data_IF_407358686969
#
_entry.id   IF_407358686969
#
_cell.length_a   1.000
_cell.length_b   1.000
_cell.length_c   1.000
_cell.angle_alpha   90.00
_cell.angle_beta   90.00
_cell.angle_gamma   90.00
#
_symmetry.space_group_name_H-M   'P 1'
#
loop_
_entity.id
_entity.type
_entity.pdbx_description
1 polymer ?
#
# COMPACT_ATOMS: atom_id res chain seq x y z
N UNK A 1 -27.14 11.38 0.12
CA UNK A 1 -26.79 12.35 1.28
C UNK A 1 -25.32 12.70 1.27
N UNK A 2 -24.86 13.52 0.31
CA UNK A 2 -23.37 13.95 0.67
C UNK A 2 -23.42 15.24 1.31
N UNK A 3 -23.55 15.25 2.57
CA UNK A 3 -23.74 15.99 3.51
C UNK A 3 -22.22 17.48 3.32
N UNK A 4 -21.18 16.87 2.73
CA UNK A 4 -19.83 17.33 2.65
C UNK A 4 -19.69 18.20 1.30
N UNK A 5 -20.72 17.96 0.53
CA UNK A 5 -20.55 18.27 -1.22
C UNK A 5 -19.69 17.12 -1.49
N UNK A 6 -19.45 17.09 -3.04
CA UNK A 6 -18.26 16.52 -3.48
C UNK A 6 -17.39 17.33 -3.46
N UNK A 7 -16.25 16.03 -2.80
CA UNK A 7 -14.91 16.91 -2.17
C UNK A 7 -13.59 17.45 -3.19
N UNK A 8 -13.32 19.12 -3.25
CA UNK A 8 -12.82 19.90 -3.81
C UNK A 8 -11.72 19.44 -4.07
N UNK A 9 -11.13 18.50 -4.74
CA UNK A 9 -9.71 18.07 -4.44
C UNK A 9 -9.00 18.86 -5.77
N UNK A 10 -8.08 19.62 -5.46
CA UNK A 10 -7.33 20.36 -5.91
C UNK A 10 -6.50 18.94 -6.52
N UNK A 11 -5.99 19.38 -7.98
CA UNK A 11 -5.50 18.36 -9.06
C UNK A 11 -3.96 18.33 -8.21
N UNK A 12 -3.60 19.03 -7.09
CA UNK A 12 -2.01 18.77 -6.62
C UNK A 12 -1.92 18.39 -4.56
N UNK A 13 -3.80 18.41 -4.27
CA UNK A 13 -3.80 17.95 -3.30
C UNK A 13 -4.09 16.01 -3.09
N UNK A 14 -3.31 15.56 -2.52
CA UNK A 14 -3.64 14.35 -2.41
C UNK A 14 -3.98 13.77 -0.95
N UNK A 15 -4.82 13.30 -0.49
CA UNK A 15 -5.62 12.93 0.36
C UNK A 15 -4.35 11.52 1.05
N UNK A 16 -4.03 11.19 2.12
CA UNK A 16 -3.12 10.13 2.13
C UNK A 16 -3.61 9.90 3.76
N UNK A 17 -4.56 8.50 3.44
CA UNK A 17 -4.42 8.21 5.17
C UNK A 17 -3.38 6.96 5.39
N UNK A 18 -2.19 6.86 5.69
CA UNK A 18 -1.25 6.31 6.04
C UNK A 18 -1.33 4.63 6.32
N UNK A 19 -2.51 4.37 7.64
CA UNK A 19 -3.18 3.35 7.59
C UNK A 19 -3.68 2.50 6.58
N UNK A 20 -4.74 3.08 5.84
CA UNK A 20 -5.37 2.67 4.80
C UNK A 20 -4.31 2.29 3.52
N UNK A 21 -3.42 2.40 3.25
CA UNK A 21 -1.85 1.76 2.35
C UNK A 21 -1.55 0.97 2.56
N UNK A 22 -2.08 0.00 3.46
CA UNK A 22 -1.35 -1.58 3.51
C UNK A 22 -0.96 -1.70 1.85
N UNK A 23 -2.05 -1.36 0.67
CA UNK A 23 -1.66 -2.29 -0.54
C UNK A 23 -0.45 -1.33 -1.33
N UNK A 24 0.20 -0.68 -0.84
CA UNK A 24 1.43 -0.02 -0.75
C UNK A 24 2.57 -0.72 -0.73
N UNK A 25 2.63 -0.96 0.65
CA UNK A 25 3.11 -1.86 1.33
C UNK A 25 3.38 -3.35 0.42
N UNK A 26 2.24 -3.85 0.14
CA UNK A 26 2.25 -4.78 0.11
C UNK A 26 2.76 -4.79 -1.70
N UNK A 27 2.86 -4.02 -2.85
CA UNK A 27 3.08 -3.22 -4.19
C UNK A 27 4.62 -3.40 -4.19
N UNK A 28 5.25 -2.40 -2.92
CA UNK A 28 6.65 -2.26 -2.52
C UNK A 28 7.17 -3.48 -2.31
N UNK A 29 6.82 -4.19 -1.32
CA UNK A 29 7.21 -5.62 -0.90
C UNK A 29 7.73 -6.78 -2.27
N UNK A 30 6.88 -6.82 -3.27
CA UNK A 30 6.43 -7.47 -4.58
C UNK A 30 7.07 -6.69 -5.73
N UNK A 31 7.46 -5.79 -5.71
CA UNK A 31 7.83 -5.04 -6.80
C UNK A 31 8.66 -3.59 -6.19
N UNK A 32 10.18 -4.15 -5.90
CA UNK A 32 10.83 -2.98 -5.60
C UNK A 32 11.53 -1.87 -7.01
N UNK A 33 11.29 -2.57 -7.98
CA UNK A 33 11.59 -1.61 -9.15
C UNK A 33 10.94 -1.21 -10.14
N UNK A 34 9.35 -0.89 -9.33
CA UNK A 34 8.38 -0.30 -10.52
C UNK A 34 8.49 1.06 -10.67
N UNK A 35 8.12 1.66 -12.26
CA UNK A 35 8.05 3.27 -12.32
C UNK A 35 6.68 3.81 -11.66
N UNK A 36 6.46 2.86 -10.72
CA UNK A 36 5.52 4.02 -9.87
C UNK A 36 5.93 4.12 -8.10
N UNK A 37 7.14 3.93 -8.63
CA UNK A 37 8.19 4.74 -7.40
C UNK A 37 9.12 5.95 -8.17
N UNK A 38 8.65 7.12 -8.24
CA UNK A 38 9.66 8.40 -8.44
C UNK A 38 9.69 8.89 -7.18
N UNK A 39 10.22 8.31 -5.64
CA UNK A 39 10.28 9.20 -5.07
C UNK A 39 11.33 10.17 -4.99
N UNK A 40 11.67 11.23 -4.65
CA UNK A 40 10.40 12.21 -3.49
C UNK A 40 9.49 12.67 -4.20
N UNK A 41 9.51 12.61 -5.47
CA UNK A 41 7.93 13.62 -5.39
C UNK A 41 6.59 12.28 -5.90
N UNK A 42 6.86 11.49 -5.80
CA UNK A 42 5.83 10.37 -5.87
C UNK A 42 6.19 9.47 -5.11
N UNK A 43 5.90 9.61 -3.24
CA UNK A 43 5.78 8.90 -2.48
C UNK A 43 4.65 7.62 -2.90
N UNK A 44 4.90 5.94 -2.99
CA UNK A 44 4.39 5.51 -2.82
C UNK A 44 2.98 4.84 -2.15
N UNK A 45 2.99 5.89 -1.10
CA UNK A 45 1.59 5.50 -0.26
C UNK A 45 1.07 6.68 -0.10
N UNK A 46 1.50 7.93 -1.37
CA UNK A 46 0.47 8.86 -1.63
C UNK A 46 0.03 8.40 -3.38
N UNK A 47 0.26 6.91 -3.53
CA UNK A 47 -0.46 6.69 -5.13
C UNK A 47 -1.86 6.53 -4.42
N UNK A 48 -3.01 7.58 -5.55
CA UNK A 48 -4.21 6.90 -5.47
C UNK A 48 -4.23 5.73 -6.21
N UNK A 49 -5.33 4.88 -4.77
CA UNK A 49 -5.50 3.41 -5.43
C UNK A 49 -4.55 2.31 -5.36
N UNK A 50 -3.65 1.99 -4.14
CA UNK A 50 -2.40 1.20 -4.87
C UNK A 50 -2.83 -0.29 -4.97
N UNK A 51 -4.38 -0.48 -4.27
CA UNK A 51 -4.89 -1.85 -4.43
C UNK A 51 -5.12 -1.88 -5.89
N UNK A 52 -5.63 -0.95 -6.50
CA UNK A 52 -6.49 -1.06 -7.96
C UNK A 52 -4.93 -1.57 -9.14
N UNK A 53 -3.54 -1.12 -8.66
CA UNK A 53 -2.44 -1.34 -9.67
C UNK A 53 -2.19 -2.81 -9.47
N UNK A 54 -1.87 -3.27 -7.87
CA UNK A 54 -2.08 -4.58 -7.56
C UNK A 54 -2.81 -5.83 -8.24
N UNK A 55 -3.72 -5.23 -8.30
CA UNK A 55 -5.13 -5.68 -9.22
C UNK A 55 -5.12 -6.22 -10.17
N UNK A 56 -4.14 -5.27 -11.23
CA UNK A 56 -3.74 -5.39 -12.46
C UNK A 56 -3.31 -5.99 -13.11
N UNK A 57 -3.67 -7.07 -14.44
CA UNK A 57 -3.18 -8.30 -15.07
C UNK A 57 -2.04 -7.43 -15.34
N UNK A 58 -1.90 -6.18 -16.06
CA UNK A 58 -0.71 -6.20 -16.43
C UNK A 58 0.51 -5.81 -15.38
N UNK A 59 0.08 -5.75 -14.69
CA UNK A 59 1.38 -5.36 -13.68
C UNK A 59 2.54 -5.88 -13.77
N UNK A 60 2.26 -7.59 -13.46
CA UNK A 60 3.35 -8.25 -14.05
C UNK A 60 3.06 -9.77 -14.56
N UNK A 61 3.42 -10.16 -15.43
CA UNK A 61 2.67 -11.79 -15.65
C UNK A 61 3.46 -12.48 -15.39
N UNK A 62 2.73 -14.13 -14.41
CA UNK A 62 1.63 -14.47 -14.97
C UNK A 62 0.12 -14.02 -14.32
N UNK A 63 -0.01 -13.85 -12.84
CA UNK A 63 -0.82 -13.33 -12.26
C UNK A 63 -0.67 -12.18 -11.20
N UNK A 64 -2.02 -11.50 -10.90
CA UNK A 64 -2.73 -10.27 -10.40
C UNK A 64 -2.03 -11.01 -9.26
N UNK A 65 -1.90 -9.62 -7.82
CA UNK A 65 -1.38 -10.01 -6.56
C UNK A 65 -2.98 -10.08 -5.98
N UNK A 66 -3.97 -9.13 -6.22
CA UNK A 66 -5.62 -9.04 -6.30
C UNK A 66 -5.92 -9.75 -6.83
N UNK A 67 -7.27 -10.37 -6.71
CA UNK A 67 -8.65 -10.24 -8.27
C UNK A 67 -9.66 -9.15 -7.83
N UNK A 68 -9.94 -9.39 -9.21
CA UNK A 68 -11.37 -8.43 -9.64
C UNK A 68 -12.54 -8.75 -9.50
N UNK A 69 -13.23 -8.26 -8.27
CA UNK A 69 -14.78 -8.33 -8.94
C UNK A 69 -15.76 -7.33 -8.70
N UNK A 70 -16.78 -6.96 -9.75
CA UNK A 70 -17.50 -5.78 -9.73
C UNK A 70 -16.57 -4.33 -10.15
N UNK A 71 -15.60 -4.85 -10.93
CA UNK A 71 -14.65 -3.55 -11.29
C UNK A 71 -13.50 -3.06 -10.66
N UNK A 72 -13.80 -3.78 -8.99
CA UNK A 72 -13.35 -3.22 -7.68
C UNK A 72 -11.93 -4.79 -7.27
N UNK A 73 -11.01 -4.28 -6.42
CA UNK A 73 -10.28 -5.38 -6.11
C UNK A 73 -10.98 -6.28 -5.07
N UNK A 74 -11.13 -7.24 -5.06
CA UNK A 74 -11.34 -8.41 -3.79
C UNK A 74 -10.24 -8.27 -3.11
N UNK A 75 -10.94 -7.87 -1.40
CA UNK A 75 -9.86 -7.83 -0.51
C UNK A 75 -10.02 -9.06 0.62
N UNK A 76 -10.17 -10.30 -0.01
CA UNK A 76 -10.21 -11.56 1.00
C UNK A 76 -9.35 -11.38 1.86
N UNK A 77 -9.73 -12.63 3.61
CA UNK A 77 -8.67 -12.43 4.31
C UNK A 77 -7.46 -13.83 3.51
N UNK A 78 -7.98 -14.44 2.87
CA UNK A 78 -7.24 -15.65 2.54
C UNK A 78 -6.05 -15.17 1.24
N UNK A 79 -6.10 -14.19 0.25
CA UNK A 79 -5.75 -13.34 -0.56
C UNK A 79 -4.36 -13.11 0.16
N UNK A 80 -5.00 -11.88 1.30
CA UNK A 80 -3.56 -11.09 1.43
C UNK A 80 -3.30 -11.83 2.74
N UNK A 81 -3.89 -13.37 3.12
CA UNK A 81 -2.45 -14.08 3.83
C UNK A 81 -1.66 -14.42 3.05
N UNK A 82 -2.00 -14.64 2.04
CA UNK A 82 -0.49 -15.32 1.17
C UNK A 82 0.68 -14.58 0.26
N UNK A 83 -0.04 -12.74 0.59
CA UNK A 83 1.02 -11.99 0.21
C UNK A 83 2.17 -11.92 1.27
N UNK A 84 1.67 -11.81 2.76
CA UNK A 84 2.56 -11.84 4.37
C UNK A 84 3.95 -12.47 3.99
N UNK A 85 4.67 -13.60 3.33
CA UNK A 85 5.33 -14.00 3.39
C UNK A 85 6.91 -13.49 2.88
N UNK A 86 5.85 -12.90 1.56
CA UNK A 86 6.95 -11.97 0.84
C UNK A 86 6.96 -10.36 1.36
N UNK A 87 5.88 -10.10 2.08
CA UNK A 87 6.27 -9.00 2.28
C UNK A 87 7.57 -8.97 3.84
N UNK A 88 7.07 -10.10 4.89
CA UNK A 88 8.36 -10.01 5.53
C UNK A 88 9.49 -10.19 5.09
N UNK A 89 9.49 -11.18 4.33
CA UNK A 89 11.22 -11.18 3.78
C UNK A 89 11.62 -10.14 2.81
N UNK A 90 10.65 -9.27 2.28
CA UNK A 90 11.05 -8.12 1.65
C UNK A 90 10.80 -7.32 2.84
N UNK A 91 10.42 -6.63 3.99
CA UNK A 91 10.09 -6.07 5.03
C UNK A 91 11.25 -4.74 4.88
N UNK A 92 12.70 -5.18 5.12
CA UNK A 92 13.69 -3.80 4.84
C UNK A 92 13.39 -3.23 3.43
N UNK A 93 13.18 -3.43 2.23
CA UNK A 93 12.82 -2.29 1.35
C UNK A 93 11.33 -1.90 1.46
N UNK A 94 10.51 -2.70 1.83
CA UNK A 94 9.36 -1.86 2.17
C UNK A 94 9.49 -0.88 2.61
N UNK A 95 10.27 -0.99 4.48
CA UNK A 95 10.50 0.39 5.01
C UNK A 95 11.62 1.12 4.34
N UNK A 96 12.49 1.09 3.74
CA UNK A 96 13.22 2.08 3.04
C UNK A 96 12.32 2.45 1.79
N UNK A 97 11.44 2.21 0.95
CA UNK A 97 10.26 2.44 0.21
C UNK A 97 9.22 3.47 0.75
N UNK A 98 8.63 2.91 1.66
CA UNK A 98 7.54 3.35 2.07
C UNK A 98 7.71 3.90 3.85
N UNK A 99 8.01 5.25 4.07
CA UNK A 99 7.76 5.84 5.31
C UNK A 99 7.25 5.31 6.43
N UNK A 100 6.15 5.45 6.05
CA UNK A 100 4.45 4.71 7.37
C UNK A 100 5.03 3.53 7.94
N UNK A 101 5.49 2.50 7.07
CA UNK A 101 6.38 1.23 7.32
C UNK A 101 7.05 1.22 8.17
N UNK A 102 8.33 1.98 8.35
CA UNK A 102 9.26 2.58 9.19
C UNK A 102 8.63 2.51 10.42
N UNK A 103 8.11 4.03 10.07
CA UNK A 103 7.16 4.87 11.63
C UNK A 103 6.34 3.07 12.47
N UNK A 104 5.59 2.73 11.76
CA UNK A 104 4.75 1.27 11.88
C UNK A 104 5.23 0.92 12.74
N UNK A 105 6.62 0.61 12.63
CA UNK A 105 7.69 -0.62 13.21
C UNK A 105 8.62 -0.31 14.68
N UNK A 106 8.87 1.05 14.11
CA UNK A 106 9.10 2.19 15.68
C UNK A 106 7.89 1.80 16.72
N UNK A 107 6.59 2.46 16.20
CA UNK A 107 5.49 2.53 17.30
C UNK A 107 5.47 1.62 17.76
N UNK A 108 5.04 0.03 16.84
CA UNK A 108 5.39 -1.22 17.66
C UNK A 108 6.15 -1.36 18.61
N UNK A 109 7.72 -1.33 17.78
CA UNK A 109 8.98 -1.27 19.26
C UNK A 109 8.68 -0.51 20.38
N UNK A 110 8.20 0.13 20.31
CA UNK A 110 7.81 1.58 21.46
C UNK A 110 6.97 1.13 22.29
N UNK A 111 5.57 0.49 21.91
CA UNK A 111 4.25 -0.09 22.34
C UNK A 111 5.02 -1.73 23.45
N UNK A 112 5.59 -2.53 22.53
CA UNK A 112 6.13 -3.41 23.06
C UNK A 112 7.10 -3.29 24.39
N UNK A 113 8.41 -2.79 24.04
CA UNK A 113 9.13 -2.36 24.92
C UNK A 113 8.73 -1.37 26.37
N UNK A 114 7.58 -0.68 26.22
CA UNK A 114 6.81 -0.13 27.38
C UNK A 114 5.99 -1.18 27.75
N UNK A 115 5.98 -2.14 28.12
CA UNK A 115 5.46 -3.04 28.76
C UNK A 115 6.45 -4.15 30.29
N UNK A 116 7.44 -3.32 30.25
CA UNK A 116 8.22 -3.54 31.87
C UNK A 116 7.99 -2.67 32.66
#
# INVERSE_FOLDING_TARGET
>A
MTWLGEPVIDEKLVFCIPADNTEAWVLAAHDIQTAYHDPPDKPLECVNKPDMIISNQRYKNPRRLLKRKDGKPKKTRRDYQQLIPVVLDNWEDVKRICKQAAQFEQDLKAKVGGIE
#
